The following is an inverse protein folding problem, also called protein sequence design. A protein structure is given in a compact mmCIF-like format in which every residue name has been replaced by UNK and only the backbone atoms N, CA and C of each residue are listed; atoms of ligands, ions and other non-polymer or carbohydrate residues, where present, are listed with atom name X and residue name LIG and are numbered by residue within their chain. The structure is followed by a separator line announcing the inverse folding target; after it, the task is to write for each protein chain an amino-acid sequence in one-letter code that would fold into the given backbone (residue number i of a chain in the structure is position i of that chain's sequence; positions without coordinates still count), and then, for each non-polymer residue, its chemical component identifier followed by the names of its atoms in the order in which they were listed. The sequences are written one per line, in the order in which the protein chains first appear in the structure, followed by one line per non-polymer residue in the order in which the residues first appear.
data_IF_701109890795
#
_entry.id   IF_701109890795
#
_cell.length_a   1.000
_cell.length_b   1.000
_cell.length_c   1.000
_cell.angle_alpha   90.00
_cell.angle_beta   90.00
_cell.angle_gamma   90.00
#
_symmetry.space_group_name_H-M   'P 1'
#
loop_
_entity.id
_entity.type
_entity.pdbx_description
1 polymer ?
#
# COMPACT_ATOMS: atom_id res chain seq x y z
N UNK A 1 0.30 12.68 11.73
CA UNK A 1 -1.10 12.08 11.67
C UNK A 1 -1.30 12.74 10.21
N UNK A 2 -1.97 13.75 10.16
CA UNK A 2 -2.31 14.64 8.75
C UNK A 2 -1.12 14.74 7.72
N UNK A 3 -0.24 15.23 8.65
CA UNK A 3 1.12 15.04 7.31
C UNK A 3 1.21 13.61 5.99
N UNK A 4 0.71 12.65 7.21
CA UNK A 4 0.96 11.16 6.18
C UNK A 4 0.24 11.10 5.06
N UNK A 5 -1.34 11.47 6.00
CA UNK A 5 -2.19 11.32 4.90
C UNK A 5 -2.51 12.42 3.67
N UNK A 6 -1.63 13.63 4.03
CA UNK A 6 -1.92 14.66 2.75
C UNK A 6 -0.80 14.11 1.61
N UNK A 7 0.24 13.79 2.22
CA UNK A 7 1.09 13.06 1.22
C UNK A 7 0.66 11.94 0.58
N UNK A 8 0.06 10.98 1.21
CA UNK A 8 -0.58 9.76 0.35
C UNK A 8 -2.05 10.66 -0.28
N UNK A 9 -2.72 11.47 -0.05
CA UNK A 9 -3.49 12.21 -0.78
C UNK A 9 -3.23 12.55 -1.97
N UNK A 10 -2.25 13.59 -1.67
CA UNK A 10 -1.24 14.65 -2.91
C UNK A 10 -0.63 13.44 -3.80
N UNK A 11 0.08 12.21 -3.61
CA UNK A 11 0.28 11.32 -4.83
C UNK A 11 -0.85 10.40 -5.64
N UNK A 12 -1.56 10.36 -4.77
CA UNK A 12 -2.63 10.01 -5.16
C UNK A 12 -3.40 10.86 -7.00
N UNK A 13 -3.48 11.99 -6.27
CA UNK A 13 -4.01 12.79 -7.03
C UNK A 13 -3.23 12.84 -8.29
N UNK A 14 -1.84 13.02 -7.88
CA UNK A 14 -0.82 13.01 -9.08
C UNK A 14 -0.85 12.04 -10.03
N UNK A 15 -1.18 10.60 -9.58
CA UNK A 15 -1.16 9.40 -10.27
C UNK A 15 -2.53 9.77 -11.24
N UNK A 16 -3.60 10.36 -10.83
CA UNK A 16 -4.91 10.37 -11.40
C UNK A 16 -4.56 11.27 -12.21
N UNK A 17 -3.96 12.32 -12.17
CA UNK A 17 -4.18 13.07 -13.00
C UNK A 17 -3.14 12.51 -14.49
N UNK A 18 -2.14 11.94 -14.56
CA UNK A 18 -1.39 10.78 -15.11
C UNK A 18 -1.79 10.22 -15.85
N UNK A 19 -3.08 9.86 -15.76
CA UNK A 19 -4.26 9.37 -15.99
C UNK A 19 -5.18 9.49 -16.95
N UNK A 20 -5.79 10.77 -16.34
CA UNK A 20 -6.93 11.50 -16.29
C UNK A 20 -6.62 12.31 -17.94
N UNK A 21 -5.69 13.15 -17.61
CA UNK A 21 -4.57 13.86 -18.86
C UNK A 21 -4.66 13.08 -20.61
N UNK A 22 -4.31 11.54 -20.50
CA UNK A 22 -4.03 11.51 -21.69
C UNK A 22 -5.42 10.65 -22.31
N UNK A 23 -6.08 10.54 -21.07
CA UNK A 23 -7.85 9.74 -21.43
C UNK A 23 -8.78 11.16 -22.20
N UNK A 24 -8.62 12.34 -21.74
CA UNK A 24 -9.10 13.10 -22.03
C UNK A 24 -8.51 14.04 -23.50
N UNK A 25 -7.61 13.90 -23.52
CA UNK A 25 -6.84 14.41 -24.76
C UNK A 25 -7.35 12.94 -25.75
N UNK A 26 -7.11 11.72 -25.38
CA UNK A 26 -7.43 10.58 -26.12
C UNK A 26 -8.63 10.80 -26.77
N UNK A 27 -9.68 11.11 -25.92
CA UNK A 27 -11.12 11.12 -26.18
C UNK A 27 -11.13 12.50 -27.32
N UNK A 28 -11.01 13.05 -27.45
CA UNK A 28 -10.44 14.72 -27.64
C UNK A 28 -10.11 15.00 -29.64
N UNK A 29 -9.24 13.66 -29.05
CA UNK A 29 -8.51 12.92 -30.73
C UNK A 29 -9.37 12.52 -31.09
N UNK A 30 -10.05 11.81 -30.85
CA UNK A 30 -10.64 10.42 -31.40
C UNK A 30 -12.00 10.97 -32.17
N UNK A 31 -12.88 12.25 -31.57
CA UNK A 31 -13.99 13.03 -31.80
C UNK A 31 -13.47 13.77 -32.98
N UNK A 32 -12.21 14.85 -32.46
CA UNK A 32 -11.73 15.54 -33.92
C UNK A 32 -11.50 14.59 -35.05
N UNK A 33 -10.55 13.47 -34.95
CA UNK A 33 -10.67 12.39 -36.25
C UNK A 33 -11.36 11.63 -36.82
N UNK A 34 -12.97 11.44 -36.17
CA UNK A 34 -13.79 10.83 -36.59
C UNK A 34 -14.71 12.00 -37.53
N UNK A 35 -14.64 13.16 -37.13
CA UNK A 35 -15.31 14.27 -37.84
C UNK A 35 -14.50 14.69 -38.83
N UNK A 36 -13.01 14.43 -38.69
CA UNK A 36 -12.27 14.87 -39.90
C UNK A 36 -12.61 13.66 -41.00
N UNK A 37 -12.61 12.21 -40.93
CA UNK A 37 -13.04 11.31 -41.98
C UNK A 37 -14.14 11.37 -42.54
N UNK A 38 -15.44 11.80 -41.77
CA UNK A 38 -16.32 12.25 -42.22
C UNK A 38 -17.14 13.38 -42.93
N UNK A 39 -16.07 14.68 -42.89
CA UNK A 39 -15.90 15.36 -44.11
C UNK A 39 -14.97 15.15 -44.89
N UNK A 40 -14.39 13.73 -45.08
CA UNK A 40 -13.38 13.38 -46.24
C UNK A 40 -13.74 12.61 -47.54
N UNK A 41 -15.07 12.24 -46.68
CA UNK A 41 -16.33 11.12 -47.21
C UNK A 41 -17.13 12.39 -48.02
N UNK A 42 -17.70 13.01 -47.78
CA UNK A 42 -18.72 14.29 -47.93
C UNK A 42 -17.81 14.71 -49.09
N UNK A 43 -16.46 15.17 -49.01
CA UNK A 43 -15.89 15.92 -49.72
C UNK A 43 -15.79 15.13 -51.26
N UNK A 44 -15.82 13.77 -51.26
CA UNK A 44 -15.33 12.97 -52.01
C UNK A 44 -16.44 12.94 -52.89
N UNK A 45 -17.83 12.41 -52.02
CA UNK A 45 -19.27 12.51 -52.57
C UNK A 45 -19.38 13.73 -53.33
N UNK A 46 -19.23 14.85 -53.31
CA UNK A 46 -19.56 16.05 -53.87
C UNK A 46 -18.43 16.40 -55.15
N UNK A 47 -17.43 16.25 -55.19
CA UNK A 47 -15.91 15.47 -56.18
C UNK A 47 -16.77 15.04 -57.14
N UNK A 48 -16.80 13.30 -57.11
CA UNK A 48 -17.89 12.83 -57.97
C UNK A 48 -19.40 13.17 -58.37
N UNK A 49 -20.07 13.58 -57.54
CA UNK A 49 -21.33 14.31 -58.05
C UNK A 49 -21.26 15.35 -59.09
N UNK A 50 -20.07 16.43 -59.02
CA UNK A 50 -19.86 17.70 -59.83
C UNK A 50 -18.80 17.12 -61.00
N UNK A 51 -18.29 15.48 -60.96
CA UNK A 51 -17.22 15.35 -62.56
C UNK A 51 -18.33 14.68 -63.01
N UNK A 52 -19.15 14.13 -62.26
CA UNK A 52 -20.93 13.14 -63.63
C UNK A 52 -21.39 14.38 -64.10
N UNK A 53 -21.85 15.52 -63.40
CA UNK A 53 -22.22 16.54 -63.98
C UNK A 53 -21.61 17.56 -65.30
N UNK A 54 -19.81 17.33 -65.18
CA UNK A 54 -19.37 18.10 -66.14
C UNK A 54 -19.55 16.50 -67.54
N UNK A 55 -19.03 15.61 -66.91
CA UNK A 55 -19.02 14.41 -68.11
C UNK A 55 -20.49 14.62 -68.94
N UNK A 56 -21.85 14.62 -68.28
CA UNK A 56 -23.32 14.90 -69.13
C UNK A 56 -23.15 15.84 -69.85
N UNK A 57 -22.53 17.20 -69.52
CA UNK A 57 -22.34 18.33 -70.06
C UNK A 57 -21.37 18.27 -71.99
N UNK A 58 -19.91 17.64 -71.26
CA UNK A 58 -19.64 17.14 -72.53
C UNK A 58 -20.47 16.41 -73.30
N UNK A 59 -21.10 15.16 -72.99
CA UNK A 59 -21.65 14.05 -73.77
C UNK A 59 -22.89 14.96 -74.19
N UNK A 60 -23.74 15.89 -73.81
CA UNK A 60 -24.46 16.25 -74.45
C UNK A 60 -24.53 17.61 -75.41
N UNK A 61 -23.15 17.62 -76.21
CA UNK A 61 -22.17 18.58 -76.65
C UNK A 61 -22.69 20.31 -76.28
N UNK A 62 -22.87 20.68 -74.87
CA UNK A 62 -22.96 21.62 -74.10
C UNK A 62 -21.31 22.58 -73.78
N UNK A 63 -20.31 21.14 -73.92
CA UNK A 63 -19.18 21.78 -72.90
C UNK A 63 -17.85 21.43 -74.31
N UNK A 64 -17.12 22.12 -74.54
CA UNK A 64 -16.02 21.79 -75.63
C UNK A 64 -15.12 20.67 -75.03
N UNK A 65 -14.27 19.87 -75.07
CA UNK A 65 -13.78 19.14 -74.75
C UNK A 65 -12.36 19.84 -73.47
N UNK A 66 -11.40 20.65 -74.15
CA UNK A 66 -10.61 21.53 -73.54
C UNK A 66 -11.25 22.10 -72.20
N UNK A 67 -12.28 22.28 -72.46
CA UNK A 67 -13.39 23.55 -71.30
C UNK A 67 -13.26 22.04 -69.89
N UNK A 68 -14.14 21.43 -70.36
CA UNK A 68 -13.87 20.11 -68.97
C UNK A 68 -12.51 19.29 -68.69
N UNK A 69 -11.91 19.54 -69.69
CA UNK A 69 -10.23 19.30 -69.28
C UNK A 69 -9.76 19.81 -68.23
N UNK A 70 -10.08 21.87 -68.73
CA UNK A 70 -9.59 23.12 -67.53
C UNK A 70 -10.14 22.61 -66.21
N UNK A 71 -11.61 22.32 -66.64
CA UNK A 71 -12.39 22.35 -64.83
C UNK A 71 -12.16 20.76 -63.91
N UNK A 72 -11.96 20.15 -64.56
CA UNK A 72 -11.74 18.89 -64.01
C UNK A 72 -10.13 18.73 -63.41
N UNK A 73 -9.19 19.24 -64.03
CA UNK A 73 -8.11 19.97 -63.22
C UNK A 73 -8.43 20.73 -61.80
N UNK A 74 -9.16 21.94 -62.48
CA UNK A 74 -9.35 22.86 -61.02
C UNK A 74 -9.83 21.83 -59.98
N UNK A 75 -11.14 21.08 -60.35
CA UNK A 75 -11.74 20.34 -58.95
C UNK A 75 -10.85 19.21 -58.73
N UNK A 76 -9.78 18.54 -59.42
CA UNK A 76 -8.74 17.77 -58.50
C UNK A 76 -7.97 18.55 -57.68
N UNK A 77 -7.12 19.52 -58.04
CA UNK A 77 -6.70 20.33 -57.36
C UNK A 77 -7.40 20.79 -56.09
N UNK A 78 -8.83 21.25 -56.14
CA UNK A 78 -9.54 22.05 -55.09
C UNK A 78 -9.39 20.53 -53.98
N UNK A 79 -10.10 19.21 -54.62
CA UNK A 79 -9.82 17.89 -53.57
C UNK A 79 -8.84 17.99 -53.17
N UNK A 80 -7.43 18.08 -53.78
CA UNK A 80 -6.13 17.62 -53.28
C UNK A 80 -5.83 18.85 -52.08
N UNK A 81 -6.48 20.59 -52.28
CA UNK A 81 -6.00 21.29 -50.80
C UNK A 81 -6.68 20.54 -49.82
N UNK A 82 -8.16 20.23 -49.83
CA UNK A 82 -9.10 19.82 -48.45
C UNK A 82 -8.34 18.31 -48.12
N UNK A 83 -8.20 17.54 -49.30
CA UNK A 83 -7.10 16.14 -48.47
C UNK A 83 -6.10 16.84 -47.90
N UNK A 84 -5.01 18.07 -48.42
CA UNK A 84 -3.81 17.77 -47.95
C UNK A 84 -3.19 18.25 -46.13
N UNK A 85 -4.46 18.73 -45.91
CA UNK A 85 -4.91 19.73 -44.56
C UNK A 85 -4.67 18.15 -43.43
N UNK A 86 -3.94 17.31 -43.14
CA UNK A 86 -3.71 16.12 -42.46
C UNK A 86 -2.04 16.35 -41.90
N UNK A 87 -2.27 16.40 -40.57
CA UNK A 87 -1.05 15.85 -39.42
C UNK A 87 -1.02 14.70 -40.39
N UNK A 88 0.11 14.12 -40.50
CA UNK A 88 0.50 12.53 -41.45
C UNK A 88 -0.17 12.09 -39.60
N UNK A 89 -0.56 11.47 -39.40
CA UNK A 89 -0.92 10.20 -38.70
C UNK A 89 -0.01 9.19 -38.99
N UNK A 90 1.19 9.54 -38.17
CA UNK A 90 1.72 8.31 -37.49
C UNK A 90 1.03 7.64 -36.71
N UNK A 91 1.29 6.13 -37.51
CA UNK A 91 0.28 4.75 -37.24
C UNK A 91 0.81 5.00 -35.64
N UNK A 92 0.11 5.36 -34.30
CA UNK A 92 0.03 5.92 -32.70
C UNK A 92 -0.89 4.43 -32.87
N UNK A 93 -0.05 3.08 -32.55
CA UNK A 93 -1.14 2.18 -31.78
C UNK A 93 -2.08 2.60 -31.34
N UNK A 94 -3.57 2.80 -31.37
CA UNK A 94 -4.60 3.12 -30.49
C UNK A 94 -5.19 2.20 -29.53
N UNK A 95 -4.60 2.69 -28.33
CA UNK A 95 -4.69 2.00 -26.91
C UNK A 95 -6.48 1.72 -27.54
N UNK A 96 -7.15 0.34 -27.73
CA UNK A 96 -8.47 0.63 -27.12
C UNK A 96 -9.24 0.85 -26.11
N UNK A 97 -10.64 1.60 -26.42
CA UNK A 97 -11.52 1.65 -24.78
C UNK A 97 -11.21 0.63 -23.64
N UNK A 98 -10.72 -0.87 -24.11
CA UNK A 98 -11.06 -1.40 -23.14
C UNK A 98 -9.36 -2.02 -22.07
N UNK A 99 -8.45 -1.41 -23.20
CA UNK A 99 -6.55 -1.68 -22.74
C UNK A 99 -7.06 -0.27 -21.36
N UNK A 100 -7.52 0.59 -21.79
CA UNK A 100 -7.48 2.02 -20.79
C UNK A 100 -8.27 1.83 -19.64
N UNK A 101 -9.51 1.09 -19.57
CA UNK A 101 -10.18 0.85 -18.55
C UNK A 101 -9.38 -0.60 -17.64
N UNK A 102 -8.58 -1.42 -18.63
CA UNK A 102 -7.99 -2.48 -17.74
C UNK A 102 -6.65 -1.43 -16.37
N UNK A 103 -6.00 -0.34 -17.40
CA UNK A 103 -5.12 0.15 -17.21
C UNK A 103 -5.34 1.53 -15.99
N UNK A 104 -6.20 1.46 -15.75
CA UNK A 104 -7.07 2.90 -14.57
C UNK A 104 -7.64 1.51 -13.78
N UNK A 105 -8.14 0.61 -13.53
CA UNK A 105 -8.46 -0.75 -12.54
C UNK A 105 -7.33 -0.86 -12.02
N UNK A 106 -6.45 -1.50 -12.83
CA UNK A 106 -5.06 -1.97 -12.34
C UNK A 106 -3.81 -0.48 -11.55
N UNK A 107 -4.12 0.39 -11.64
CA UNK A 107 -3.92 2.10 -11.16
C UNK A 107 -4.68 2.21 -9.74
N UNK A 108 -5.99 1.93 -9.89
CA UNK A 108 -6.73 1.70 -8.90
C UNK A 108 -6.57 0.90 -7.21
N UNK A 109 -6.54 -0.41 -8.02
CA UNK A 109 -6.80 -1.89 -7.17
C UNK A 109 -5.03 -1.85 -6.78
N UNK A 110 -4.12 -1.61 -7.17
CA UNK A 110 -2.91 -1.81 -6.77
C UNK A 110 -2.56 -0.40 -5.50
N UNK A 111 -3.02 0.47 -5.16
CA UNK A 111 -3.01 1.07 -3.87
C UNK A 111 -3.79 1.13 -2.95
N UNK A 112 -5.35 0.79 -3.73
CA UNK A 112 -5.93 0.03 -2.35
C UNK A 112 -5.66 -1.32 -2.18
N UNK A 113 -5.63 -2.53 -3.18
CA UNK A 113 -4.92 -3.60 -1.93
C UNK A 113 -3.49 -2.92 -1.13
N UNK A 114 -2.98 -2.20 -1.69
CA UNK A 114 -1.65 -1.97 -0.75
C UNK A 114 -2.17 -1.10 0.70
N UNK A 115 -2.92 -0.42 0.82
CA UNK A 115 -3.90 0.45 2.23
C UNK A 115 -4.44 -0.98 2.52
N UNK A 116 -5.24 -1.85 2.22
CA UNK A 116 -5.82 -2.97 2.70
C UNK A 116 -5.18 -3.94 3.53
N UNK A 117 -3.55 -4.08 2.36
CA UNK A 117 -2.90 -5.25 3.12
C UNK A 117 -2.29 -4.40 4.73
N UNK A 118 -1.72 -3.44 4.16
CA UNK A 118 -1.02 -2.77 5.15
C UNK A 118 -1.58 -2.30 6.31
N UNK A 119 -3.44 -2.05 6.37
CA UNK A 119 -4.24 -2.13 7.64
C UNK A 119 -4.37 -3.54 7.83
N UNK A 120 -3.90 -4.28 7.14
CA UNK A 120 -3.74 -5.92 8.27
C UNK A 120 -2.89 -6.75 8.73
N UNK A 121 -1.60 -6.47 7.72
CA UNK A 121 -0.13 -6.75 7.92
C UNK A 121 0.50 -5.86 9.11
N UNK A 122 0.10 -4.32 8.65
CA UNK A 122 0.99 -3.54 9.47
C UNK A 122 1.00 -3.08 10.37
N UNK A 123 1.98 -2.34 10.97
CA UNK A 123 1.99 -2.37 12.72
C UNK A 123 1.55 -0.93 13.27
N UNK A 124 1.32 -0.38 12.52
CA UNK A 124 1.07 1.39 12.41
C UNK A 124 0.68 1.86 13.79
N UNK A 125 0.13 1.02 15.21
CA UNK A 125 0.38 1.10 16.45
C UNK A 125 1.45 1.14 17.37
N UNK A 126 2.05 0.25 16.45
CA UNK A 126 3.91 -0.02 17.25
C UNK A 126 4.83 1.47 16.51
N UNK A 127 4.47 1.97 15.02
CA UNK A 127 4.93 2.90 14.94
C UNK A 127 4.71 4.14 15.65
N UNK A 128 3.62 4.47 16.01
CA UNK A 128 2.66 5.33 17.13
C UNK A 128 3.30 5.59 18.18
N UNK A 129 3.67 4.32 18.92
CA UNK A 129 4.09 4.06 19.69
C UNK A 129 5.51 4.43 19.98
N UNK A 130 6.40 3.45 18.95
CA UNK A 130 7.88 3.80 19.05
C UNK A 130 7.70 5.86 18.83
N UNK A 131 7.14 6.39 17.81
CA UNK A 131 7.60 7.90 18.00
C UNK A 131 7.23 8.81 19.01
N UNK A 132 5.82 8.23 19.97
CA UNK A 132 5.49 9.14 21.07
C UNK A 132 6.79 8.46 22.32
N UNK A 133 7.05 7.32 22.37
CA UNK A 133 8.37 7.08 23.47
C UNK A 133 9.15 7.77 23.68
N UNK A 134 9.53 8.24 24.32
CA UNK A 134 10.74 9.49 24.83
C UNK A 134 11.91 8.84 24.39
N UNK A 135 12.42 9.73 23.87
CA UNK A 135 14.12 9.04 22.97
C UNK A 135 14.72 8.66 23.90
N UNK A 136 14.54 9.23 24.94
CA UNK A 136 15.63 9.43 25.80
C UNK A 136 14.89 9.52 27.30
N UNK A 137 14.42 8.57 28.06
CA UNK A 137 13.52 8.47 29.53
C UNK A 137 14.21 9.17 30.19
N UNK A 138 15.19 9.30 30.76
CA UNK A 138 16.22 9.37 31.53
C UNK A 138 17.29 10.68 31.24
N UNK A 139 17.07 11.56 30.00
CA UNK A 139 17.52 13.10 29.68
C UNK A 139 19.53 12.99 29.96
N UNK A 140 19.92 11.68 29.43
CA UNK A 140 21.44 11.45 29.34
C UNK A 140 21.78 10.93 30.38
N UNK A 141 21.11 10.76 31.83
CA UNK A 141 21.74 10.13 32.69
C UNK A 141 21.88 8.72 32.74
N UNK A 142 22.60 7.88 33.08
CA UNK A 142 22.29 6.41 33.67
C UNK A 142 21.42 6.08 35.02
N UNK A 143 20.30 5.49 34.45
CA UNK A 143 18.70 4.84 34.98
C UNK A 143 19.46 4.62 36.07
N UNK A 144 18.58 4.80 37.39
CA UNK A 144 18.88 3.58 38.43
C UNK A 144 18.61 2.04 38.24
N UNK A 145 18.73 1.50 39.46
CA UNK A 145 18.03 -0.32 38.87
C UNK A 145 15.91 -0.11 38.89
N UNK A 146 15.96 0.62 39.99
CA UNK A 146 14.66 1.21 40.86
C UNK A 146 13.93 1.74 39.68
N UNK A 147 14.60 2.87 38.59
CA UNK A 147 14.20 3.38 37.67
C UNK A 147 13.69 2.14 36.32
N UNK A 148 15.12 1.66 36.01
CA UNK A 148 14.70 0.61 35.23
C UNK A 148 13.63 -0.35 35.50
N UNK A 149 13.67 -0.87 36.83
CA UNK A 149 12.50 -1.97 36.75
C UNK A 149 10.95 -1.05 36.36
N UNK A 150 10.85 0.10 36.89
CA UNK A 150 9.24 0.95 36.72
C UNK A 150 9.29 0.69 35.16
N UNK A 151 10.10 0.90 34.42
CA UNK A 151 10.27 1.16 32.83
C UNK A 151 9.98 0.03 32.29
N UNK A 152 10.28 -1.58 33.03
CA UNK A 152 10.27 -2.55 32.83
C UNK A 152 9.33 -2.83 32.78
N UNK A 153 8.43 -2.85 34.29
CA UNK A 153 7.01 -3.37 34.37
C UNK A 153 6.19 -2.85 33.68
N UNK A 154 6.42 -1.18 33.02
CA UNK A 154 5.12 -0.55 32.44
C UNK A 154 5.51 -1.28 31.17
N UNK A 155 6.74 -1.67 30.75
CA UNK A 155 7.00 -2.50 29.35
C UNK A 155 5.90 -3.67 29.06
N UNK A 156 6.53 -4.74 30.45
CA UNK A 156 5.68 -5.82 30.69
C UNK A 156 3.99 -5.90 30.63
N UNK A 157 3.13 -4.73 31.49
CA UNK A 157 2.35 -4.10 31.59
C UNK A 157 1.62 -4.59 29.90
N UNK A 158 2.35 -3.83 28.92
CA UNK A 158 1.70 -3.05 27.66
C UNK A 158 2.42 -4.67 26.51
N UNK A 159 2.95 -5.07 27.18
CA UNK A 159 3.57 -6.29 26.23
C UNK A 159 3.44 -7.81 27.27
N UNK A 160 2.11 -8.37 27.37
CA UNK A 160 2.59 -9.18 29.09
C UNK A 160 2.89 -10.69 28.24
N UNK A 161 2.84 -10.89 26.60
CA UNK A 161 3.94 -12.21 26.40
C UNK A 161 5.07 -12.18 26.27
N UNK A 162 5.88 -11.76 27.36
CA UNK A 162 7.11 -11.52 27.08
C UNK A 162 7.42 -12.54 28.22
N UNK A 163 7.93 -14.06 28.53
CA UNK A 163 8.06 -14.70 29.54
C UNK A 163 10.08 -14.15 30.01
N UNK A 164 10.70 -13.61 28.67
CA UNK A 164 12.11 -13.32 29.36
C UNK A 164 12.02 -11.83 30.20
N UNK A 165 11.21 -10.69 29.88
CA UNK A 165 11.17 -9.96 30.51
C UNK A 165 10.66 -9.90 31.91
N UNK A 166 9.63 -10.69 32.14
CA UNK A 166 8.79 -11.39 33.49
C UNK A 166 10.27 -11.80 34.17
N UNK A 167 11.34 -12.58 32.96
CA UNK A 167 12.03 -13.61 34.14
C UNK A 167 13.17 -12.74 34.62
N UNK A 168 13.62 -11.41 33.73
CA UNK A 168 14.74 -10.76 34.18
C UNK A 168 14.06 -9.94 35.70
N UNK A 169 12.77 -9.20 35.22
CA UNK A 169 12.06 -8.58 36.47
C UNK A 169 12.35 -9.47 37.61
N UNK A 170 11.76 -10.75 37.49
CA UNK A 170 11.56 -11.68 38.89
C UNK A 170 13.17 -11.79 39.70
N UNK A 171 13.95 -12.21 38.76
CA UNK A 171 15.00 -12.45 39.52
C UNK A 171 16.28 -11.26 39.50
N UNK A 172 15.50 -9.99 39.42
CA UNK A 172 16.39 -9.00 39.80
C UNK A 172 15.36 -8.78 41.08
N UNK A 173 14.19 -8.56 41.47
CA UNK A 173 13.42 -9.33 42.39
C UNK A 173 14.20 -9.82 43.57
N UNK A 174 14.21 -11.41 43.18
CA UNK A 174 14.84 -12.27 44.38
C UNK A 174 16.37 -11.82 44.47
N UNK A 175 17.33 -11.05 43.46
CA UNK A 175 18.59 -10.34 44.07
C UNK A 175 18.34 -9.42 44.81
N UNK A 176 16.97 -8.68 45.07
CA UNK A 176 17.09 -7.41 46.03
C UNK A 176 16.03 -7.92 46.96
N UNK A 177 15.83 -9.13 47.43
CA UNK A 177 15.38 -9.67 48.45
C UNK A 177 13.90 -9.45 48.58
N UNK A 178 13.51 -8.72 47.45
CA UNK A 178 11.64 -8.78 47.15
C UNK A 178 11.17 -9.63 46.71
N UNK A 179 11.42 -10.87 47.74
CA UNK A 179 11.33 -12.26 47.66
C UNK A 179 8.85 -12.44 46.48
N UNK A 180 8.35 -11.70 47.53
CA UNK A 180 7.06 -11.67 47.04
C UNK A 180 7.16 -10.95 45.59
N UNK A 181 7.62 -10.15 45.42
CA UNK A 181 7.04 -9.71 43.80
C UNK A 181 8.04 -10.58 42.51
N UNK A 182 9.21 -11.11 43.36
CA UNK A 182 9.68 -12.46 42.52
C UNK A 182 8.71 -13.27 42.17
N UNK A 183 8.28 -13.98 42.84
CA UNK A 183 7.54 -15.03 43.15
C UNK A 183 6.28 -14.30 42.09
N UNK A 184 5.41 -13.22 41.66
CA UNK A 184 4.75 -13.01 40.80
C UNK A 184 5.46 -12.64 39.48
N UNK A 185 6.42 -11.99 39.22
CA UNK A 185 7.48 -12.69 38.23
C UNK A 185 7.45 -13.63 37.32
N UNK A 186 7.94 -14.77 38.30
CA UNK A 186 8.47 -15.67 38.26
C UNK A 186 6.91 -16.82 37.88
N UNK A 187 6.09 -16.22 38.45
CA UNK A 187 4.36 -16.61 38.10
C UNK A 187 3.93 -16.63 36.99
N UNK A 188 4.47 -15.35 36.32
CA UNK A 188 3.97 -14.45 34.57
C UNK A 188 5.17 -15.37 34.06
N UNK A 189 5.87 -15.51 33.86
CA UNK A 189 6.96 -16.43 33.43
C UNK A 189 6.15 -17.96 33.28
N UNK A 190 5.57 -18.55 34.37
CA UNK A 190 5.31 -19.71 34.55
C UNK A 190 3.34 -19.74 33.62
N UNK A 191 3.23 -19.00 33.76
CA UNK A 191 1.33 -18.62 32.69
C UNK A 191 2.20 -18.93 31.50
N UNK A 192 3.54 -18.54 30.60
CA UNK A 192 3.94 -18.28 29.18
C UNK A 192 4.60 -19.29 28.71
N UNK A 193 4.75 -20.46 29.46
CA UNK A 193 5.75 -21.27 29.41
C UNK A 193 4.71 -22.73 29.61
N UNK A 194 5.23 -23.57 28.70
CA UNK A 194 4.43 -25.15 28.46
C UNK A 194 5.42 -26.06 29.39
N UNK A 195 4.74 -27.16 29.98
CA UNK A 195 5.67 -28.32 30.86
C UNK A 195 6.66 -28.71 30.38
N UNK A 196 7.00 -28.64 28.71
CA UNK A 196 7.85 -29.18 28.03
C UNK A 196 8.70 -28.46 27.43
N UNK A 197 8.50 -26.85 28.10
CA UNK A 197 9.96 -26.40 27.44
C UNK A 197 10.60 -26.43 29.00
N UNK A 198 12.15 -26.56 27.98
CA UNK A 198 13.42 -27.09 28.76
C UNK A 198 13.59 -25.59 29.59
N UNK A 199 13.03 -24.48 30.17
CA UNK A 199 13.26 -23.55 30.85
C UNK A 199 12.12 -23.88 32.06
N UNK A 200 10.52 -24.52 32.18
CA UNK A 200 10.04 -24.25 32.92
C UNK A 200 10.08 -25.38 34.25
N UNK A 201 10.80 -26.19 34.14
CA UNK A 201 11.30 -26.95 35.45
C UNK A 201 12.32 -25.89 36.40
N UNK A 202 13.56 -25.10 35.44
CA UNK A 202 14.27 -24.30 36.28
C UNK A 202 13.64 -23.16 36.74
N UNK A 203 12.54 -22.42 36.23
CA UNK A 203 11.58 -21.21 36.34
C UNK A 203 10.91 -21.79 37.79
N UNK A 204 10.26 -23.06 37.61
CA UNK A 204 9.92 -23.66 38.82
C UNK A 204 10.26 -23.60 40.35
N UNK A 205 11.64 -24.20 40.17
CA UNK A 205 12.34 -24.07 41.18
C UNK A 205 12.80 -22.82 41.52
N UNK A 206 12.92 -21.81 40.76
CA UNK A 206 13.55 -20.25 41.41
C UNK A 206 11.73 -20.00 42.24
N UNK A 207 10.53 -19.68 41.68
CA UNK A 207 9.68 -20.10 42.21
C UNK A 207 9.28 -20.50 43.79
N UNK A 208 10.34 -21.75 43.22
CA UNK A 208 10.09 -22.65 45.08
C UNK A 208 11.07 -22.04 45.75
N UNK A 209 12.13 -21.67 45.36
CA UNK A 209 13.03 -20.59 45.83
C UNK A 209 12.49 -19.22 46.79
N UNK A 210 12.19 -18.61 45.96
CA UNK A 210 11.41 -17.00 46.34
C UNK A 210 10.66 -17.53 47.50
N UNK A 211 9.78 -18.61 47.18
CA UNK A 211 8.28 -18.58 48.38
C UNK A 211 9.10 -19.08 49.46
N UNK A 212 10.21 -19.99 49.18
CA UNK A 212 11.06 -20.48 50.59
C UNK A 212 11.61 -19.38 51.65
N UNK A 213 11.71 -18.31 50.40
CA UNK A 213 12.97 -17.19 51.15
C UNK A 213 12.10 -15.97 51.81
N UNK A 214 10.35 -16.18 51.05
CA UNK A 214 9.14 -15.42 51.49
C UNK A 214 8.65 -15.94 53.01
N UNK A 215 8.65 -17.30 53.20
CA UNK A 215 7.92 -17.68 53.90
C UNK A 215 9.43 -17.56 55.22
N UNK A 216 10.32 -17.45 55.39
CA UNK A 216 11.78 -17.42 55.75
C UNK A 216 11.45 -19.40 56.46
N UNK A 217 11.61 -19.94 55.44
CA UNK A 217 11.52 -21.67 55.89
C UNK A 217 10.94 -22.40 55.07
N UNK A 218 11.05 -23.62 55.51
CA UNK A 218 10.20 -24.88 54.61
C UNK A 218 8.53 -24.44 55.30
N UNK A 219 7.94 -23.77 54.79
CA UNK A 219 6.66 -24.04 54.98
C UNK A 219 6.05 -25.35 54.32
N UNK A 220 4.75 -25.69 54.66
CA UNK A 220 3.68 -26.83 53.92
C UNK A 220 3.67 -26.50 52.46
N UNK A 221 2.73 -25.62 51.92
CA UNK A 221 2.99 -24.43 50.57
C UNK A 221 4.71 -24.50 49.65
N UNK A 222 5.75 -24.17 50.80
CA UNK A 222 7.13 -25.01 49.83
C UNK A 222 6.96 -25.37 49.19
N UNK A 223 6.93 -27.30 50.19
CA UNK A 223 7.08 -28.37 50.13
C UNK A 223 6.28 -28.83 49.24
N UNK A 224 5.40 -28.27 49.13
CA UNK A 224 4.20 -28.49 48.32
C UNK A 224 4.78 -27.79 46.90
N UNK A 225 5.40 -27.33 46.22
CA UNK A 225 5.80 -26.55 45.40
C UNK A 225 6.99 -27.41 44.97
N UNK A 226 8.18 -27.38 45.98
CA UNK A 226 9.11 -28.01 45.34
C UNK A 226 8.94 -29.71 45.21
N UNK A 227 7.99 -30.27 45.61
CA UNK A 227 7.16 -31.59 45.16
C UNK A 227 6.92 -31.72 44.01
N UNK A 228 6.10 -30.76 43.55
CA UNK A 228 5.43 -30.41 42.08
C UNK A 228 6.49 -30.27 41.32
N UNK A 229 8.05 -29.85 41.53
CA UNK A 229 8.63 -29.05 40.75
C UNK A 229 9.52 -30.43 40.25
N UNK A 230 10.25 -31.27 41.42
CA UNK A 230 10.34 -32.35 40.81
C UNK A 230 9.68 -33.80 40.54
N UNK A 231 8.78 -33.90 40.28
CA UNK A 231 7.83 -34.19 39.21
C UNK A 231 7.72 -33.89 37.92
N UNK A 232 8.20 -32.81 37.36
CA UNK A 232 8.61 -32.48 36.01
C UNK A 232 10.13 -32.77 35.54
N UNK A 233 11.19 -32.81 36.49
CA UNK A 233 12.68 -33.17 36.45
C UNK A 233 12.74 -33.97 37.36
N UNK A 234 12.65 -35.48 36.98
CA UNK A 234 12.77 -36.54 38.40
C UNK A 234 14.08 -36.58 38.27
#
# INVERSE_FOLDING_TARGET
MITLWISIAALTLLALLFIFLPLVRYRANATANALSEARQQDNLAVFNDRLGELEQELQSGSMAQAEFDALKIELEKNLLIDLADKPTSLTANTLTSSQLVTVVLVALILPAASLGLYMKLGSSAEVEMALNMPKDPFNGREPTIEEALAQLELELERNPENPEGWYILASTYMGQGRYPEAMDGYRNVLSLLTPEDVQYATVMGQLSQAMFFAAGGMSEEVRAQVMATLEVEP
#
